data_IF_898758253609
#
_entry.id   IF_898758253609
#
_cell.length_a   1.000
_cell.length_b   1.000
_cell.length_c   1.000
_cell.angle_alpha   90.00
_cell.angle_beta   90.00
_cell.angle_gamma   90.00
#
_symmetry.space_group_name_H-M   'P 1'
#
loop_
_entity.id
_entity.type
_entity.pdbx_description
1 polymer ?
#
# COMPACT_ATOMS: atom_id res chain seq x y z
N UNK A 1 -12.19 19.22 -21.24
CA UNK A 1 -12.52 18.31 -20.26
C UNK A 1 -11.78 16.90 -21.22
N UNK A 2 -10.34 16.64 -20.87
CA UNK A 2 -10.08 14.91 -21.68
C UNK A 2 -9.27 14.57 -20.66
N UNK A 3 -10.42 13.46 -20.22
CA UNK A 3 -10.04 12.72 -19.39
C UNK A 3 -8.82 11.58 -20.04
N UNK A 4 -7.21 11.58 -19.29
CA UNK A 4 -6.30 10.49 -19.72
C UNK A 4 -6.62 9.79 -18.89
N UNK A 5 -6.83 7.94 -19.86
CA UNK A 5 -6.50 7.36 -18.70
C UNK A 5 -5.93 6.19 -19.19
N UNK A 6 -4.62 6.38 -18.28
CA UNK A 6 -3.35 6.01 -18.32
C UNK A 6 -4.14 4.40 -17.68
N UNK A 7 -3.98 3.24 -18.70
CA UNK A 7 -4.38 1.64 -17.75
C UNK A 7 -3.51 1.04 -16.64
N UNK A 8 -3.67 1.47 -15.66
CA UNK A 8 -3.01 1.19 -14.37
C UNK A 8 -2.61 -0.21 -14.17
N UNK A 9 -2.00 -1.32 -14.02
CA UNK A 9 -1.34 -2.93 -14.17
C UNK A 9 -2.14 -3.47 -13.43
N UNK A 10 -3.25 -3.54 -13.34
CA UNK A 10 -3.93 -3.79 -12.26
C UNK A 10 -5.40 -4.45 -12.66
N UNK A 11 -5.88 -5.78 -11.90
CA UNK A 11 -7.13 -6.50 -12.46
C UNK A 11 -8.19 -5.05 -12.28
N UNK A 12 -9.16 -4.85 -13.45
CA UNK A 12 -10.05 -3.97 -13.65
C UNK A 12 -9.70 -2.38 -13.47
N UNK A 13 -8.35 -2.13 -14.04
CA UNK A 13 -7.75 -1.18 -14.19
C UNK A 13 -9.06 0.32 -14.40
N UNK A 14 -9.93 -0.28 -15.43
CA UNK A 14 -10.72 0.78 -15.62
C UNK A 14 -11.93 0.77 -14.70
N UNK A 15 -11.74 0.62 -13.60
CA UNK A 15 -12.92 0.61 -12.97
C UNK A 15 -12.03 1.41 -11.27
N UNK A 16 -10.92 2.09 -11.43
CA UNK A 16 -10.08 2.17 -10.50
C UNK A 16 -10.18 3.59 -10.69
N UNK A 17 -10.50 4.19 -10.01
CA UNK A 17 -10.44 5.98 -10.01
C UNK A 17 -9.88 6.13 -8.82
N UNK A 18 -8.55 7.32 -8.98
CA UNK A 18 -7.78 8.40 -7.80
C UNK A 18 -8.93 9.85 -7.80
N UNK A 19 -9.08 9.75 -6.43
CA UNK A 19 -10.26 10.88 -6.14
C UNK A 19 -9.42 11.80 -5.55
N UNK A 20 -9.38 13.06 -5.69
CA UNK A 20 -8.12 14.35 -5.08
C UNK A 20 -8.76 15.23 -5.67
N UNK A 21 -8.05 16.11 -4.74
CA UNK A 21 -8.83 17.95 -5.83
C UNK A 21 -8.01 18.04 -6.78
N UNK A 22 -8.39 17.93 -7.82
CA UNK A 22 -7.23 18.50 -8.81
C UNK A 22 -7.42 20.03 -9.54
N UNK A 23 -6.44 20.39 -9.92
CA UNK A 23 -5.87 21.43 -10.01
C UNK A 23 -6.31 21.74 -11.57
N UNK A 24 -6.53 22.94 -12.49
CA UNK A 24 -6.67 23.07 -13.32
C UNK A 24 -6.18 23.09 -14.43
N UNK A 25 -4.87 22.21 -14.03
CA UNK A 25 -3.60 21.22 -14.85
C UNK A 25 -4.03 20.27 -14.99
N UNK A 26 -5.28 19.21 -13.90
CA UNK A 26 -5.23 18.29 -14.32
C UNK A 26 -4.23 17.40 -13.15
N UNK A 27 -3.70 18.15 -12.31
CA UNK A 27 -3.06 17.36 -11.22
C UNK A 27 -3.56 17.34 -9.99
N UNK A 28 -3.91 15.56 -9.74
CA UNK A 28 -4.57 15.33 -8.43
C UNK A 28 -3.47 15.64 -7.37
N UNK A 29 -4.37 16.33 -6.90
CA UNK A 29 -3.64 16.32 -5.00
C UNK A 29 -4.06 15.63 -3.89
N UNK A 30 -3.42 15.23 -2.77
CA UNK A 30 -3.65 14.62 -1.85
C UNK A 30 -5.25 14.78 -1.01
N UNK A 31 -6.18 13.72 -1.22
CA UNK A 31 -7.21 13.92 -0.51
C UNK A 31 -7.48 14.14 0.96
N UNK A 32 -8.10 15.73 1.66
CA UNK A 32 -7.86 15.73 3.26
C UNK A 32 -8.25 14.93 3.79
N UNK A 33 -7.93 13.88 5.14
CA UNK A 33 -8.28 12.80 5.29
C UNK A 33 -9.37 13.27 6.20
N UNK A 34 -10.21 14.25 6.14
CA UNK A 34 -11.52 14.96 6.74
C UNK A 34 -12.77 14.59 5.83
N UNK A 35 -12.25 14.50 4.73
CA UNK A 35 -13.25 14.37 3.31
C UNK A 35 -13.06 12.84 3.54
N UNK A 36 -12.32 11.77 3.56
CA UNK A 36 -12.96 10.36 3.17
C UNK A 36 -14.11 10.07 3.71
N UNK A 37 -15.04 10.08 4.98
CA UNK A 37 -15.95 10.03 5.09
C UNK A 37 -17.22 10.10 3.87
N UNK A 38 -16.75 11.33 3.43
CA UNK A 38 -17.87 11.44 2.25
C UNK A 38 -17.55 10.42 1.02
N UNK A 39 -16.24 9.76 0.79
CA UNK A 39 -16.43 8.57 -0.40
C UNK A 39 -16.97 7.10 0.11
N UNK A 40 -16.99 7.15 1.43
CA UNK A 40 -17.93 5.98 2.02
C UNK A 40 -19.46 6.07 1.55
N UNK A 41 -19.82 7.38 1.41
CA UNK A 41 -21.27 7.59 1.25
C UNK A 41 -21.83 7.36 -0.29
N UNK A 42 -20.55 7.55 -0.79
CA UNK A 42 -20.83 7.40 -2.87
C UNK A 42 -21.30 6.41 -2.95
N UNK A 43 -22.81 5.69 -3.25
CA UNK A 43 -23.00 4.83 -3.57
C UNK A 43 -22.54 3.96 -4.57
N UNK A 44 -21.95 4.50 -6.12
CA UNK A 44 -21.02 4.38 -7.19
C UNK A 44 -19.89 3.25 -6.73
N UNK A 45 -19.87 3.78 -5.51
CA UNK A 45 -18.01 3.06 -4.98
C UNK A 45 -18.39 1.72 -4.26
N UNK A 46 -17.75 0.85 -5.05
CA UNK A 46 -18.05 -0.66 -4.68
C UNK A 46 -16.82 -0.62 -3.53
N UNK A 47 -15.67 -0.03 -3.26
CA UNK A 47 -14.49 -0.14 -2.49
C UNK A 47 -13.70 0.78 -2.46
N UNK A 48 -13.33 1.69 -1.58
CA UNK A 48 -12.59 2.18 -1.02
C UNK A 48 -11.36 1.99 -0.39
N UNK A 49 -10.19 2.71 -0.74
CA UNK A 49 -9.11 2.34 -0.08
C UNK A 49 -8.29 3.51 -0.78
N UNK A 50 -7.31 4.01 0.79
CA UNK A 50 -6.33 5.36 0.25
C UNK A 50 -5.19 5.01 1.15
N UNK A 51 -4.18 5.28 0.71
CA UNK A 51 -2.52 5.41 1.07
C UNK A 51 -2.86 6.88 1.76
N UNK A 52 -1.82 6.76 3.18
CA UNK A 52 -1.38 8.21 4.23
C UNK A 52 -0.08 8.76 3.38
N UNK A 53 0.53 8.03 2.43
CA UNK A 53 2.30 8.55 2.36
C UNK A 53 2.56 7.82 0.80
N UNK A 54 2.75 8.81 0.04
CA UNK A 54 3.53 8.58 -1.15
C UNK A 54 4.78 8.45 -0.65
N UNK A 55 5.49 7.42 -0.44
CA UNK A 55 6.44 6.69 -0.54
C UNK A 55 7.87 7.63 0.90
N UNK A 56 7.14 7.54 1.77
CA UNK A 56 7.67 7.85 3.14
C UNK A 56 9.13 6.40 3.20
N UNK A 57 10.12 6.67 3.25
CA UNK A 57 11.36 6.55 3.46
C UNK A 57 11.30 6.11 4.64
N UNK A 58 11.53 4.41 5.09
CA UNK A 58 11.98 4.46 5.97
C UNK A 58 13.33 3.13 6.16
N UNK A 59 13.26 3.27 7.59
CA UNK A 59 14.78 2.94 7.92
C UNK A 59 14.09 1.47 8.25
N UNK A 60 14.92 0.16 7.85
CA UNK A 60 14.60 -1.17 8.31
C UNK A 60 15.35 -1.93 8.47
N UNK A 61 15.66 -2.20 9.28
CA UNK A 61 16.69 -3.04 10.13
C UNK A 61 16.77 -4.51 9.66
N UNK A 62 18.19 -5.00 9.05
CA UNK A 62 17.93 -6.28 8.08
C UNK A 62 18.98 -6.87 8.92
N UNK A 63 20.00 -8.08 8.80
CA UNK A 63 20.66 -8.97 8.79
C UNK A 63 22.13 -8.41 8.63
N UNK A 64 22.12 -7.39 7.98
CA UNK A 64 23.31 -6.20 7.67
C UNK A 64 23.25 -4.97 7.90
N UNK A 65 23.47 -4.27 6.86
CA UNK A 65 23.20 -3.05 7.50
C UNK A 65 21.71 -2.37 7.32
N UNK A 66 21.26 -1.56 7.97
CA UNK A 66 19.94 -0.49 8.11
C UNK A 66 19.52 -0.37 7.04
N UNK A 67 18.71 -0.29 6.30
CA UNK A 67 18.62 0.16 4.41
C UNK A 67 17.59 0.85 4.51
N UNK A 68 17.14 2.07 4.17
CA UNK A 68 16.44 3.03 3.50
C UNK A 68 15.57 2.34 2.32
N UNK A 69 14.41 2.25 2.80
CA UNK A 69 12.96 1.54 1.77
C UNK A 69 12.13 2.63 1.65
N UNK A 70 11.14 2.74 0.24
CA UNK A 70 10.40 3.20 0.27
C UNK A 70 8.99 2.13 0.77
N UNK A 71 8.14 3.06 1.65
CA UNK A 71 7.24 2.29 2.09
C UNK A 71 5.56 2.61 1.88
N UNK A 72 4.86 2.05 1.81
CA UNK A 72 3.56 3.17 1.54
C UNK A 72 2.61 2.64 2.67
N UNK A 73 2.28 3.67 3.34
CA UNK A 73 0.85 3.06 4.68
C UNK A 73 -0.41 3.57 4.13
N UNK A 74 -1.19 1.65 4.13
CA UNK A 74 -2.38 1.79 3.77
C UNK A 74 -3.34 1.52 4.35
N UNK A 75 -4.98 1.95 3.93
CA UNK A 75 -5.90 1.09 4.52
C UNK A 75 -6.04 -0.14 4.56
N UNK A 76 -6.76 -0.88 5.43
CA UNK A 76 -7.27 -2.53 5.49
C UNK A 76 -7.59 -2.71 3.61
N UNK A 77 -8.34 -1.91 3.28
CA UNK A 77 -8.97 -2.34 2.20
C UNK A 77 -8.37 -1.65 0.74
N UNK A 78 -7.25 -1.54 0.85
CA UNK A 78 -6.58 -0.60 -0.35
C UNK A 78 -5.95 -1.82 -1.20
N UNK A 79 -6.06 -3.24 -0.68
CA UNK A 79 -4.79 -3.97 -1.80
C UNK A 79 -5.95 -4.51 -2.18
N UNK A 80 -7.60 -4.98 -1.77
CA UNK A 80 -8.32 -5.62 -1.41
C UNK A 80 -9.18 -4.51 -3.23
N UNK A 81 -9.12 -3.56 -3.06
CA UNK A 81 -9.76 -2.13 -3.82
C UNK A 81 -8.92 -2.63 -5.24
N UNK A 82 -7.61 -2.56 -5.05
CA UNK A 82 -6.72 -3.10 -6.75
C UNK A 82 -6.68 -4.80 -6.97
N UNK A 83 -7.87 -5.31 -6.07
CA UNK A 83 -7.95 -6.77 -6.59
C UNK A 83 -6.30 -7.56 -6.49
N UNK A 84 -5.73 -6.52 -5.64
CA UNK A 84 -4.08 -7.75 -5.30
C UNK A 84 -4.55 -8.93 -4.92
N UNK A 85 -4.01 -10.33 -5.48
CA UNK A 85 -4.14 -11.42 -4.39
C UNK A 85 -2.39 -11.96 -4.31
N UNK A 86 -2.39 -11.96 -2.89
CA UNK A 86 -0.99 -12.10 -1.88
C UNK A 86 -0.39 -13.24 -2.58
N UNK A 87 1.01 -12.81 -2.68
CA UNK A 87 2.00 -14.57 -2.69
C UNK A 87 2.04 -15.57 -1.82
N UNK A 88 1.72 -14.60 -0.79
CA UNK A 88 2.21 -15.25 0.74
C UNK A 88 1.68 -15.05 1.97
N UNK A 89 0.83 -15.48 2.52
CA UNK A 89 0.28 -15.07 3.82
C UNK A 89 -1.17 -14.05 3.49
N UNK A 90 -1.45 -13.22 4.24
CA UNK A 90 -2.43 -12.34 4.45
C UNK A 90 -2.14 -10.77 3.98
N UNK A 91 -3.68 -9.85 3.85
CA UNK A 91 -4.13 -8.98 3.48
C UNK A 91 -4.00 -8.08 5.41
N UNK A 92 -3.90 -7.04 5.85
CA UNK A 92 -4.14 -6.32 7.11
C UNK A 92 -5.29 -6.52 7.30
N UNK A 93 -5.54 -6.96 8.87
CA UNK A 93 -6.80 -6.86 9.94
C UNK A 93 -6.68 -5.46 10.09
N UNK A 94 -8.52 -5.20 10.12
CA UNK A 94 -9.04 -4.01 10.68
C UNK A 94 -7.87 -3.71 12.02
N UNK A 95 -7.39 -4.29 13.37
CA UNK A 95 -6.79 -3.86 14.05
C UNK A 95 -5.75 -2.94 13.87
N UNK A 96 -4.94 -3.82 12.96
CA UNK A 96 -3.63 -3.60 12.46
C UNK A 96 -3.43 -2.19 11.60
N UNK A 97 -4.56 -1.55 11.29
CA UNK A 97 -4.66 -0.24 10.35
C UNK A 97 -5.32 0.44 11.41
N UNK A 98 -5.52 0.15 12.64
CA UNK A 98 -5.75 1.42 13.76
C UNK A 98 -4.37 2.21 14.09
N UNK A 99 -5.00 3.10 14.25
CA UNK A 99 -3.69 4.47 15.50
C UNK A 99 -2.81 3.54 16.36
N UNK A 100 -3.47 2.93 16.85
CA UNK A 100 -3.01 2.44 18.56
C UNK A 100 -3.24 0.75 18.11
N UNK A 101 -2.97 0.13 16.97
CA UNK A 101 -2.90 -1.41 16.18
C UNK A 101 -1.68 -2.04 16.70
N UNK A 102 -1.76 -3.39 16.76
CA UNK A 102 -0.16 -4.09 16.52
C UNK A 102 -0.05 -3.68 15.01
N UNK A 103 1.46 -3.26 15.26
CA UNK A 103 2.21 -2.94 13.75
C UNK A 103 2.26 -4.06 12.98
N UNK A 104 1.59 -4.06 11.77
CA UNK A 104 1.92 -5.37 10.65
C UNK A 104 2.51 -4.65 9.36
N UNK A 105 3.38 -5.37 8.86
CA UNK A 105 3.98 -5.17 7.38
C UNK A 105 3.62 -6.15 6.14
N UNK A 106 3.56 -5.94 5.16
CA UNK A 106 3.45 -6.62 4.29
C UNK A 106 4.97 -6.42 2.94
N UNK A 107 5.49 -7.54 3.20
CA UNK A 107 6.87 -7.11 1.91
C UNK A 107 6.36 -6.86 0.30
N UNK A 108 7.04 -6.55 -0.61
CA UNK A 108 7.67 -6.20 -1.55
C UNK A 108 8.22 -7.95 -2.23
N UNK A 109 7.74 -8.55 -2.85
CA UNK A 109 8.21 -9.65 -3.22
C UNK A 109 10.06 -9.30 -3.64
N UNK A 110 9.97 -8.20 -4.18
CA UNK A 110 11.88 -8.11 -4.32
C UNK A 110 12.44 -7.70 -2.73
N UNK A 111 12.10 -6.90 -2.19
CA UNK A 111 12.64 -7.17 -1.03
C UNK A 111 12.28 -8.61 -0.03
N UNK A 112 11.36 -9.35 -0.36
CA UNK A 112 11.46 -10.48 -0.18
C UNK A 112 12.39 -11.85 -0.52
N UNK A 113 12.76 -11.60 -1.67
CA UNK A 113 13.54 -12.36 -2.52
C UNK A 113 14.98 -12.02 -2.09
N UNK A 114 15.20 -10.55 -1.95
CA UNK A 114 16.50 -10.00 -1.67
C UNK A 114 17.12 -10.12 -0.41
N UNK A 115 16.38 -9.97 0.82
CA UNK A 115 16.28 -10.13 2.13
C UNK A 115 16.08 -11.31 2.97
N UNK A 116 15.08 -12.20 2.67
CA UNK A 116 14.59 -13.37 3.06
C UNK A 116 14.93 -14.57 1.92
N UNK A 117 15.95 -14.68 1.03
CA UNK A 117 15.97 -15.44 -0.23
C UNK A 117 14.36 -16.44 -0.41
N UNK A 118 13.40 -15.81 -0.68
CA UNK A 118 11.93 -16.35 -1.21
C UNK A 118 11.73 -17.53 0.23
N UNK A 119 12.32 -17.22 1.14
CA UNK A 119 11.78 -18.07 2.16
C UNK A 119 10.75 -17.70 2.77
N UNK A 120 9.44 -18.74 3.13
CA UNK A 120 8.15 -19.07 3.29
C UNK A 120 7.77 -18.05 5.14
N UNK A 121 9.43 -18.80 5.32
CA UNK A 121 9.31 -18.84 7.16
C UNK A 121 9.62 -17.17 7.77
N UNK A 122 9.09 -16.38 6.62
CA UNK A 122 9.21 -14.91 7.11
C UNK A 122 7.92 -14.58 7.61
N UNK A 123 6.83 -15.00 7.81
CA UNK A 123 5.28 -15.16 7.75
C UNK A 123 5.75 -15.11 9.50
N UNK A 124 4.81 -14.09 10.30
CA UNK A 124 5.11 -13.90 11.84
C UNK A 124 6.54 -13.30 12.74
N UNK A 125 7.65 -13.04 11.43
CA UNK A 125 8.42 -12.38 11.92
C UNK A 125 8.28 -11.30 11.95
N UNK A 126 9.36 -10.92 13.00
CA UNK A 126 9.65 -9.45 13.18
C UNK A 126 10.51 -8.62 12.25
N UNK A 127 10.30 -7.22 11.98
CA UNK A 127 10.91 -6.60 11.50
C UNK A 127 11.02 -5.31 12.14
N UNK A 128 12.21 -4.32 12.37
CA UNK A 128 12.21 -3.14 13.08
C UNK A 128 12.03 -2.07 11.71
N UNK A 129 11.13 -1.08 12.34
CA UNK A 129 11.09 -0.36 11.35
C UNK A 129 10.82 1.02 11.73
N UNK A 130 11.85 1.83 11.36
CA UNK A 130 12.13 3.23 12.19
C UNK A 130 12.19 2.65 13.91
N UNK A 131 12.77 1.86 14.48
CA UNK A 131 13.20 1.82 15.63
C UNK A 131 11.89 1.03 16.39
N UNK A 132 10.63 0.52 15.59
CA UNK A 132 9.56 0.33 16.24
C UNK A 132 9.50 -1.37 15.56
N UNK A 133 9.37 -2.35 16.27
CA UNK A 133 8.53 -3.68 15.68
C UNK A 133 7.55 -3.75 15.16
N UNK A 134 7.72 -4.28 13.96
CA UNK A 134 6.49 -4.64 13.07
C UNK A 134 6.07 -6.09 12.66
N UNK A 135 5.32 -6.75 12.72
CA UNK A 135 5.42 -8.11 12.20
C UNK A 135 4.28 -8.63 10.93
N UNK A 136 5.40 -9.16 10.55
CA UNK A 136 5.85 -9.57 8.66
C UNK A 136 4.61 -10.31 8.67
N UNK A 137 3.47 -10.07 7.99
CA UNK A 137 1.72 -10.96 7.90
C UNK A 137 1.45 -11.48 6.65
N UNK A 138 2.32 -10.80 5.31
CA UNK A 138 2.12 -11.20 3.72
C UNK A 138 3.68 -10.93 2.92
N UNK A 139 3.45 -11.01 1.51
CA UNK A 139 4.00 -10.71 0.60
C UNK A 139 3.07 -10.77 -1.22
N UNK A 140 3.69 -9.46 -1.37
CA UNK A 140 2.94 -9.07 -2.38
C UNK A 140 3.38 -9.77 -3.75
N UNK A 141 2.64 -9.75 -4.75
CA UNK A 141 2.47 -10.63 -5.86
C UNK A 141 4.05 -9.85 -6.85
N UNK A 142 4.38 -10.74 -7.70
CA UNK A 142 5.86 -10.49 -8.40
C UNK A 142 5.92 -9.38 -9.30
N UNK A 143 4.80 -9.19 -9.73
CA UNK A 143 3.62 -8.44 -10.76
C UNK A 143 3.02 -7.34 -10.01
N UNK A 144 2.81 -6.97 -8.50
CA UNK A 144 2.48 -5.72 -7.85
C UNK A 144 3.65 -5.03 -8.26
N UNK A 145 3.04 -3.31 -8.95
CA UNK A 145 3.91 -2.35 -9.01
C UNK A 145 2.87 -1.41 -8.43
N UNK A 146 4.22 -0.73 -7.08
CA UNK A 146 3.46 0.25 -6.15
C UNK A 146 3.20 1.16 -7.49
N UNK A 147 2.07 2.06 -6.94
CA UNK A 147 1.70 3.00 -7.92
C UNK A 147 3.15 4.32 -7.78
N UNK A 148 3.79 4.60 -8.85
CA UNK A 148 5.05 5.88 -8.71
C UNK A 148 4.14 6.91 -8.83
N UNK A 149 4.33 8.67 -8.55
CA UNK A 149 3.94 9.30 -9.24
C UNK A 149 4.50 9.41 -10.58
N UNK A 150 4.24 9.65 -11.20
CA UNK A 150 4.43 9.82 -12.82
C UNK A 150 5.13 11.03 -12.26
N UNK A 151 6.32 11.26 -12.84
CA UNK A 151 6.69 12.66 -13.06
C UNK A 151 6.11 13.55 -13.88
#
# INVERSE_FOLDING_TARGET
NTLVLAPLPYPQARQLVVIGPADGAGHFSELPARWYPMLRDVSALQSTGYSVSWGTEVNVATAGAPVMVNALSVSQHYLSTLSVRMALGRNFTAAETSAHGPRAVILTYGFWQSHYAGRHDVLGRTLMIDGGPATIVGVLPARFRMPSPSR
#
